data_IF_029176858074
#
_entry.id   IF_029176858074
#
_cell.length_a   1.000
_cell.length_b   1.000
_cell.length_c   1.000
_cell.angle_alpha   90.00
_cell.angle_beta   90.00
_cell.angle_gamma   90.00
#
_symmetry.space_group_name_H-M   'P 1'
#
loop_
_entity.id
_entity.type
_entity.pdbx_description
1 polymer ?
#
# COMPACT_ATOMS: atom_id res chain seq x y z
N UNK A 1 23.96 10.55 -12.74
CA UNK A 1 22.66 9.65 -12.27
C UNK A 1 21.91 10.01 -13.86
N UNK A 2 21.80 9.03 -14.80
CA UNK A 2 21.17 9.21 -16.04
C UNK A 2 19.75 9.08 -15.76
N UNK A 3 18.41 9.81 -15.64
CA UNK A 3 17.19 9.77 -15.19
C UNK A 3 16.71 9.45 -17.05
N UNK A 4 17.31 8.68 -17.44
CA UNK A 4 16.84 8.30 -18.94
C UNK A 4 16.10 7.39 -19.57
N UNK A 5 14.50 7.19 -19.89
CA UNK A 5 14.07 6.27 -20.50
C UNK A 5 14.89 5.46 -21.52
N UNK A 6 14.74 4.39 -21.55
CA UNK A 6 15.37 3.49 -22.63
C UNK A 6 14.36 3.94 -24.26
N UNK A 7 15.01 3.41 -25.10
CA UNK A 7 13.63 3.31 -26.32
C UNK A 7 12.50 2.14 -25.56
N UNK A 8 13.19 1.19 -25.50
CA UNK A 8 12.05 0.06 -24.66
C UNK A 8 11.17 0.63 -23.98
N UNK A 9 11.57 1.17 -22.91
CA UNK A 9 10.58 1.78 -21.46
C UNK A 9 9.67 2.44 -22.08
N UNK A 10 10.53 3.41 -23.23
CA UNK A 10 9.09 4.90 -23.56
C UNK A 10 8.25 3.55 -24.66
N UNK A 11 8.27 2.83 -25.40
CA UNK A 11 7.64 1.84 -26.03
C UNK A 11 6.72 1.09 -25.27
N UNK A 12 7.11 0.59 -24.00
CA UNK A 12 5.99 0.10 -23.10
C UNK A 12 5.43 1.04 -22.77
N UNK A 13 5.61 2.28 -22.06
CA UNK A 13 4.76 3.06 -21.68
C UNK A 13 3.51 3.64 -22.60
N UNK A 14 4.10 3.95 -24.05
CA UNK A 14 3.20 4.59 -25.00
C UNK A 14 1.60 3.02 -25.09
N UNK A 15 2.66 1.56 -24.95
CA UNK A 15 1.71 0.57 -25.12
C UNK A 15 0.65 0.92 -23.83
N UNK A 16 1.34 0.78 -22.50
CA UNK A 16 0.40 0.71 -21.60
C UNK A 16 -0.47 1.70 -21.19
N UNK A 17 0.09 3.16 -22.01
CA UNK A 17 -1.40 4.06 -21.94
C UNK A 17 -2.44 4.00 -22.96
N UNK A 18 -1.77 3.67 -23.75
CA UNK A 18 -3.35 2.86 -24.91
C UNK A 18 -3.52 1.97 -24.85
N UNK A 19 -3.18 1.09 -24.01
CA UNK A 19 -4.35 -0.56 -23.48
C UNK A 19 -4.67 0.28 -21.87
N UNK A 20 -4.68 1.24 -21.67
CA UNK A 20 -5.47 1.73 -20.27
C UNK A 20 -6.47 2.82 -20.79
N UNK A 21 -6.16 3.06 -21.51
CA UNK A 21 -7.09 4.58 -22.12
C UNK A 21 -8.07 3.22 -23.19
N UNK A 22 -8.24 2.60 -23.49
CA UNK A 22 -9.04 1.12 -23.94
C UNK A 22 -9.70 0.24 -23.13
N UNK A 23 -9.06 -0.18 -21.98
CA UNK A 23 -9.22 -1.08 -20.85
C UNK A 23 -9.97 -0.42 -19.44
N UNK A 24 -9.81 1.32 -19.17
CA UNK A 24 -10.79 1.77 -18.43
C UNK A 24 -12.36 2.31 -19.19
N UNK A 25 -13.20 1.79 -18.16
CA UNK A 25 -14.57 1.77 -18.76
C UNK A 25 -14.57 3.73 -18.48
N UNK A 26 -15.81 4.26 -19.47
CA UNK A 26 -15.60 5.78 -19.95
C UNK A 26 -16.23 6.37 -18.25
N UNK A 27 -16.72 5.73 -17.86
CA UNK A 27 -16.84 6.38 -16.54
C UNK A 27 -16.15 5.69 -14.90
N UNK A 28 -15.19 5.62 -15.39
CA UNK A 28 -13.86 4.89 -13.97
C UNK A 28 -13.58 6.08 -13.22
N UNK A 29 -13.99 7.49 -13.53
CA UNK A 29 -13.83 8.85 -12.94
C UNK A 29 -15.22 8.51 -11.62
N UNK A 30 -15.92 8.27 -12.04
CA UNK A 30 -17.21 7.96 -10.85
C UNK A 30 -17.32 6.31 -9.99
N UNK A 31 -16.70 5.52 -10.76
CA UNK A 31 -16.31 4.42 -9.93
C UNK A 31 -14.69 4.54 -8.90
N UNK A 32 -13.83 5.19 -9.32
CA UNK A 32 -13.26 5.98 -8.71
C UNK A 32 -13.57 6.86 -7.22
N UNK A 33 -14.11 7.31 -7.66
CA UNK A 33 -15.03 9.09 -6.18
C UNK A 33 -15.61 7.76 -5.42
N UNK A 34 -15.99 6.50 -5.43
CA UNK A 34 -16.63 5.81 -4.29
C UNK A 34 -15.28 5.68 -3.53
N UNK A 35 -14.19 6.06 -3.91
CA UNK A 35 -12.80 5.42 -3.26
C UNK A 35 -12.40 4.10 -3.19
N UNK A 36 -11.21 3.31 -3.18
CA UNK A 36 -10.60 2.34 -3.13
C UNK A 36 -10.87 1.18 -2.87
N UNK A 37 -11.83 1.35 -1.85
CA UNK A 37 -12.44 0.24 -0.99
C UNK A 37 -13.89 0.09 -1.20
N UNK A 38 -14.63 0.74 -2.54
CA UNK A 38 -16.15 0.56 -2.73
C UNK A 38 -15.71 -1.17 -3.55
N UNK A 39 -17.30 -1.46 -3.41
CA UNK A 39 -17.59 -2.50 -4.00
C UNK A 39 -17.96 -2.34 -5.56
N UNK A 40 -17.83 -1.24 -6.10
CA UNK A 40 -17.34 -1.21 -7.45
C UNK A 40 -16.38 -0.95 -8.00
N UNK A 41 -15.60 -0.22 -7.71
CA UNK A 41 -13.85 -0.03 -7.54
C UNK A 41 -13.15 -1.57 -7.34
N UNK A 42 -13.59 -2.61 -6.46
CA UNK A 42 -12.74 -3.46 -5.96
C UNK A 42 -13.45 -4.63 -6.58
N UNK A 43 -14.83 -4.86 -7.41
CA UNK A 43 -15.22 -5.48 -8.15
C UNK A 43 -14.34 -5.40 -9.61
N UNK A 44 -14.21 -4.22 -9.89
CA UNK A 44 -13.58 -3.69 -11.72
C UNK A 44 -12.04 -4.21 -11.58
N UNK A 45 -11.37 -3.82 -10.21
CA UNK A 45 -10.13 -4.13 -9.47
C UNK A 45 -9.88 -5.69 -9.93
N UNK A 46 -10.92 -6.63 -9.79
CA UNK A 46 -10.11 -7.91 -9.85
C UNK A 46 -10.28 -8.23 -11.30
N UNK A 47 -11.21 -7.87 -12.49
CA UNK A 47 -10.97 -8.02 -13.73
C UNK A 47 -9.92 -7.37 -14.42
N UNK A 48 -9.71 -6.05 -13.56
CA UNK A 48 -8.68 -5.18 -14.03
C UNK A 48 -7.19 -6.18 -14.02
N UNK A 49 -7.03 -6.83 -12.90
CA UNK A 49 -5.95 -7.26 -12.54
C UNK A 49 -5.70 -8.36 -13.25
N UNK A 50 -6.82 -9.21 -13.74
CA UNK A 50 -7.11 -10.81 -14.18
C UNK A 50 -6.00 -9.90 -15.78
N UNK A 51 -6.99 -9.04 -16.03
CA UNK A 51 -6.28 -8.18 -17.63
C UNK A 51 -4.91 -7.81 -17.49
N UNK A 52 -4.49 -7.34 -16.68
CA UNK A 52 -3.18 -7.48 -16.52
C UNK A 52 -2.30 -8.49 -16.00
N UNK A 53 -2.36 -9.22 -15.63
CA UNK A 53 -1.89 -10.85 -15.16
C UNK A 53 -1.70 -11.11 -16.80
N UNK A 54 -3.03 -11.64 -17.57
CA UNK A 54 -2.71 -12.28 -19.02
C UNK A 54 -1.45 -11.60 -19.88
N UNK A 55 -1.49 -10.40 -19.33
CA UNK A 55 -0.35 -9.58 -20.62
C UNK A 55 1.03 -9.48 -19.82
N UNK A 56 0.68 -10.16 -18.39
CA UNK A 56 2.46 -10.41 -17.76
C UNK A 56 2.68 -9.18 -17.16
N UNK A 57 1.86 -8.37 -17.00
CA UNK A 57 2.12 -6.86 -16.72
C UNK A 57 2.14 -6.91 -15.10
N UNK A 58 1.01 -7.45 -14.51
CA UNK A 58 0.52 -7.37 -12.67
C UNK A 58 1.88 -7.28 -11.98
N UNK A 59 2.45 -8.49 -11.83
CA UNK A 59 4.06 -9.01 -11.69
C UNK A 59 4.93 -8.87 -12.38
N UNK A 60 5.62 -8.15 -13.40
CA UNK A 60 5.96 -8.26 -14.45
C UNK A 60 7.96 -7.94 -13.64
N UNK A 61 7.76 -7.30 -12.58
CA UNK A 61 9.15 -6.96 -11.61
C UNK A 61 9.60 -8.23 -10.99
N UNK A 62 8.43 -9.66 -10.46
CA UNK A 62 8.59 -10.64 -10.04
C UNK A 62 9.55 -11.42 -10.61
N UNK A 63 10.35 -12.65 -9.97
CA UNK A 63 11.19 -13.55 -11.06
C UNK A 63 9.88 -14.55 -11.76
N UNK A 64 10.57 -15.14 -12.93
CA UNK A 64 10.08 -15.79 -13.61
C UNK A 64 9.28 -17.08 -13.12
N UNK A 65 9.69 -17.90 -12.02
CA UNK A 65 9.64 -18.82 -11.17
C UNK A 65 8.76 -18.46 -10.50
N UNK A 66 7.94 -17.54 -10.14
CA UNK A 66 6.85 -16.90 -9.31
C UNK A 66 5.38 -16.18 -10.43
N UNK A 67 6.55 -16.27 -11.96
CA UNK A 67 4.62 -15.63 -12.38
C UNK A 67 4.98 -14.37 -12.58
N UNK A 68 6.14 -13.84 -12.83
CA UNK A 68 6.95 -12.66 -13.13
C UNK A 68 7.55 -12.75 -14.28
N UNK A 69 8.10 -11.51 -14.57
CA UNK A 69 9.17 -11.86 -16.63
C UNK A 69 10.87 -11.01 -15.86
N UNK A 70 10.58 -11.13 -14.72
CA UNK A 70 12.52 -10.49 -14.16
C UNK A 70 12.35 -9.14 -14.68
N UNK A 71 11.29 -8.07 -15.00
CA UNK A 71 11.63 -7.05 -15.70
C UNK A 71 12.43 -5.77 -14.48
N UNK A 72 12.48 -5.30 -14.84
CA UNK A 72 13.67 -4.27 -14.31
C UNK A 72 12.83 -3.21 -13.55
N UNK A 73 13.77 -2.54 -12.43
CA UNK A 73 12.57 -1.65 -11.55
C UNK A 73 12.59 -0.69 -12.10
N UNK A 74 12.42 -0.04 -13.01
CA UNK A 74 12.44 1.57 -13.98
C UNK A 74 10.79 0.61 -14.85
N UNK A 75 10.81 -0.51 -15.19
CA UNK A 75 9.50 -0.91 -16.18
C UNK A 75 8.61 -1.33 -15.48
N UNK A 76 8.83 -1.35 -14.25
CA UNK A 76 7.60 -1.42 -12.97
C UNK A 76 7.26 -0.36 -12.40
N UNK A 77 8.50 0.71 -12.21
CA UNK A 77 7.97 2.05 -11.88
C UNK A 77 6.82 2.74 -13.06
N UNK A 78 7.48 2.34 -14.58
CA UNK A 78 6.51 3.16 -15.41
C UNK A 78 4.65 2.38 -14.97
N UNK A 79 4.88 0.99 -14.51
CA UNK A 79 3.75 0.70 -14.77
C UNK A 79 2.76 1.23 -13.17
N UNK A 80 3.37 1.33 -12.58
CA UNK A 80 3.12 1.91 -10.94
C UNK A 80 2.83 3.35 -11.39
N UNK A 81 3.56 4.31 -12.01
CA UNK A 81 3.18 5.75 -12.66
C UNK A 81 2.12 5.72 -13.13
N UNK A 82 1.55 5.01 -13.83
CA UNK A 82 0.43 5.17 -15.05
C UNK A 82 -0.64 4.99 -14.61
N UNK A 83 -0.90 3.34 -13.55
CA UNK A 83 -1.36 3.53 -12.92
C UNK A 83 -2.32 4.49 -11.57
N UNK A 84 -1.63 5.00 -10.71
CA UNK A 84 -1.33 5.70 -9.80
C UNK A 84 -1.96 7.13 -10.34
N UNK A 85 -1.80 7.61 -11.39
CA UNK A 85 -1.86 8.81 -12.08
C UNK A 85 -3.23 8.29 -12.30
N UNK A 86 -4.08 7.30 -12.61
CA UNK A 86 -5.56 6.75 -12.64
C UNK A 86 -6.18 6.37 -12.20
N UNK A 87 -5.97 6.67 -10.97
CA UNK A 87 -6.48 6.36 -9.04
C UNK A 87 -6.19 4.88 -8.44
N UNK A 88 -5.36 4.34 -9.36
CA UNK A 88 -4.77 2.89 -9.02
C UNK A 88 -5.62 1.92 -8.97
N UNK A 89 -6.04 1.49 -10.08
CA UNK A 89 -6.95 0.67 -10.66
C UNK A 89 -7.39 -0.87 -10.12
N UNK A 90 -5.64 -1.29 -10.04
CA UNK A 90 -5.72 -2.55 -9.37
C UNK A 90 -6.16 -2.57 -7.60
N UNK A 91 -6.70 -1.33 -6.93
CA UNK A 91 -7.43 -1.33 -5.78
C UNK A 91 -6.14 -2.55 -4.51
N UNK A 92 -6.84 -3.20 -3.87
CA UNK A 92 -6.09 -3.94 -2.81
C UNK A 92 -4.56 -4.62 -3.53
N UNK A 93 -5.14 -4.96 -4.99
CA UNK A 93 -3.65 -5.94 -5.35
C UNK A 93 -2.32 -4.86 -5.52
N UNK A 94 -2.62 -3.73 -5.55
CA UNK A 94 -0.84 -3.11 -5.71
C UNK A 94 -0.24 -2.90 -4.29
N UNK A 95 -0.61 -3.36 -3.29
CA UNK A 95 0.00 -4.08 -2.22
C UNK A 95 0.51 -5.67 -2.24
N UNK A 96 -0.34 -6.64 -2.73
CA UNK A 96 0.27 -7.55 -2.87
C UNK A 96 0.66 -8.09 -3.30
N UNK A 97 1.23 -7.33 -5.13
CA UNK A 97 2.25 -7.59 -5.82
C UNK A 97 3.91 -6.46 -5.51
N UNK A 98 3.58 -5.51 -4.60
CA UNK A 98 4.76 -4.52 -4.35
C UNK A 98 5.53 -5.46 -3.05
N UNK A 99 4.64 -5.61 -2.13
CA UNK A 99 5.06 -5.94 -0.68
C UNK A 99 4.82 -7.10 -0.11
N UNK A 100 3.66 -7.54 -0.50
CA UNK A 100 3.08 -8.95 0.19
C UNK A 100 4.02 -10.29 -0.14
N UNK A 101 3.49 -10.24 -1.43
CA UNK A 101 3.94 -11.40 -2.61
C UNK A 101 5.70 -11.50 -2.25
N UNK A 102 6.50 -10.32 -2.17
CA UNK A 102 8.17 -10.46 -2.34
C UNK A 102 8.27 -11.07 -0.82
N UNK A 103 7.78 -10.70 0.27
CA UNK A 103 8.03 -11.09 1.37
C UNK A 103 7.85 -12.74 1.71
N UNK A 104 6.42 -13.54 1.35
CA UNK A 104 6.46 -14.70 1.32
C UNK A 104 7.02 -15.40 0.42
N UNK A 105 7.62 -14.73 -1.13
CA UNK A 105 8.99 -14.97 -1.54
C UNK A 105 10.41 -15.50 -0.83
N UNK A 106 9.98 -14.24 -0.02
CA UNK A 106 11.75 -14.19 0.92
C UNK A 106 11.51 -15.17 1.71
N UNK A 107 10.48 -15.38 2.81
CA UNK A 107 10.26 -15.62 3.91
C UNK A 107 9.55 -17.06 3.91
N UNK A 108 8.55 -17.08 3.05
CA UNK A 108 7.80 -18.35 2.79
C UNK A 108 8.45 -19.74 2.20
N UNK A 109 7.75 -20.69 3.38
CA UNK A 109 8.02 -22.01 2.80
C UNK A 109 7.88 -22.34 1.67
N UNK A 110 8.36 -23.30 0.94
CA UNK A 110 8.05 -23.65 -0.16
C UNK A 110 6.37 -24.12 -0.75
N UNK A 111 5.80 -24.31 0.75
CA UNK A 111 4.42 -24.27 0.46
C UNK A 111 3.67 -23.50 0.15
N UNK A 112 4.17 -22.44 0.88
CA UNK A 112 3.20 -21.30 1.30
C UNK A 112 3.64 -20.46 0.02
N UNK A 113 4.88 -20.69 -0.80
CA UNK A 113 4.86 -20.08 -2.01
C UNK A 113 4.26 -20.45 -3.12
N UNK A 114 4.12 -22.06 -2.86
CA UNK A 114 3.24 -22.72 -4.11
C UNK A 114 1.76 -22.40 -3.89
N UNK A 115 1.34 -21.93 -2.73
CA UNK A 115 -0.08 -21.55 -2.61
C UNK A 115 -0.78 -20.21 -2.86
N UNK A 116 0.53 -19.50 -2.34
CA UNK A 116 0.29 -17.81 -1.95
C UNK A 116 0.42 -16.82 -3.44
N UNK A 117 1.75 -17.88 -4.03
CA UNK A 117 2.38 -16.66 -5.36
C UNK A 117 1.12 -16.67 -6.66
N UNK A 118 0.83 -17.68 -6.87
CA UNK A 118 -0.17 -18.56 -8.18
C UNK A 118 -1.44 -17.32 -8.17
N UNK A 119 -1.96 -16.91 -6.92
CA UNK A 119 -3.05 -16.62 -6.30
C UNK A 119 -2.79 -15.00 -6.55
N UNK A 120 -1.97 -14.63 -6.17
CA UNK A 120 -1.41 -13.03 -6.49
C UNK A 120 -1.19 -12.54 -7.18
N UNK A 121 -0.31 -13.47 -8.48
CA UNK A 121 0.13 -13.36 -9.73
C UNK A 121 -0.91 -13.39 -10.73
N UNK A 122 -2.39 -13.81 -10.38
CA UNK A 122 -2.80 -13.95 -11.37
C UNK A 122 -3.97 -13.24 -10.89
N UNK A 123 -3.66 -11.85 -10.17
CA UNK A 123 -4.76 -11.26 -9.26
C UNK A 123 -6.13 -11.81 -8.40
N UNK A 124 -6.25 -13.30 -8.21
CA UNK A 124 -7.40 -13.68 -7.80
C UNK A 124 -7.60 -13.67 -6.43
N UNK A 125 -6.61 -13.28 -5.62
CA UNK A 125 -6.52 -13.41 -3.93
C UNK A 125 -6.12 -11.57 -3.67
N UNK A 126 -6.65 -11.50 -2.99
CA UNK A 126 -7.17 -10.18 -2.21
C UNK A 126 -6.21 -10.49 -1.00
N UNK A 127 -5.43 -9.38 -0.25
CA UNK A 127 -4.34 -9.09 0.78
C UNK A 127 -5.06 -8.18 1.94
N UNK A 128 -5.67 -8.54 3.21
CA UNK A 128 -5.64 -7.00 3.59
C UNK A 128 -3.91 -7.18 4.91
N UNK A 129 -3.55 -6.24 5.41
CA UNK A 129 -2.49 -5.78 6.06
C UNK A 129 -2.97 -5.53 7.58
N UNK A 130 -2.77 -6.59 8.84
CA UNK A 130 -2.97 -5.83 10.18
C UNK A 130 -1.69 -5.93 11.03
N UNK A 131 -1.81 -4.52 11.04
CA UNK A 131 -0.30 -4.08 11.90
C UNK A 131 -0.88 -3.43 12.44
N UNK A 132 -1.51 -2.20 12.68
CA UNK A 132 -1.55 -1.19 13.65
C UNK A 132 -2.83 -1.89 14.94
N UNK A 133 -2.75 -1.10 15.83
CA UNK A 133 -3.60 -1.79 16.76
C UNK A 133 -3.98 -0.25 17.66
N UNK A 134 -5.05 -0.03 18.29
CA UNK A 134 -5.74 1.38 18.75
C UNK A 134 -4.76 1.84 19.50
N UNK A 135 -3.66 1.49 20.50
CA UNK A 135 -2.57 1.53 20.98
C UNK A 135 -0.97 1.55 20.52
N UNK A 136 -1.09 1.27 19.11
CA UNK A 136 0.02 0.67 18.67
C UNK A 136 0.20 0.94 17.20
N UNK A 137 0.22 2.37 16.72
CA UNK A 137 0.24 2.81 15.61
C UNK A 137 1.95 3.47 14.98
N UNK A 138 1.76 4.54 15.16
CA UNK A 138 3.72 4.90 14.85
C UNK A 138 4.77 3.63 15.85
N UNK A 139 4.35 3.48 17.64
CA UNK A 139 5.09 2.69 17.59
C UNK A 139 4.48 1.54 17.82
N UNK A 140 4.86 0.68 16.15
CA UNK A 140 4.29 -0.73 15.94
C UNK A 140 4.60 -1.59 16.84
N UNK A 141 5.79 -1.17 17.98
CA UNK A 141 6.32 -2.32 17.71
C UNK A 141 5.98 -2.56 19.32
N UNK A 142 4.73 -1.94 19.65
CA UNK A 142 4.20 -1.75 21.00
C UNK A 142 2.65 -2.63 20.97
N UNK A 143 2.50 -3.80 20.00
CA UNK A 143 1.73 -4.39 19.47
C UNK A 143 1.34 -5.29 21.00
N UNK A 144 0.15 -5.64 21.08
CA UNK A 144 -0.83 -6.49 21.67
C UNK A 144 -0.97 -8.14 21.22
N UNK A 145 -1.44 -7.73 20.46
CA UNK A 145 -2.62 -8.86 19.66
C UNK A 145 -1.71 -9.96 19.58
N UNK A 146 -2.01 -10.95 20.84
CA UNK A 146 -1.80 -12.11 21.42
C UNK A 146 -1.67 -13.30 20.11
N UNK A 147 -0.75 -14.14 19.83
CA UNK A 147 -0.90 -15.60 19.28
C UNK A 147 -0.31 -16.50 20.25
N UNK A 148 -1.18 -17.69 21.07
CA UNK A 148 -0.52 -18.63 22.14
C UNK A 148 -0.25 -19.76 21.37
N UNK A 149 0.50 -20.35 21.65
CA UNK A 149 0.72 -22.04 20.58
C UNK A 149 0.11 -22.80 21.53
N UNK A 150 -0.73 -23.52 20.80
CA UNK A 150 -1.56 -24.49 21.26
C UNK A 150 -0.98 -26.06 20.97
N UNK A 151 -0.67 -27.02 21.13
CA UNK A 151 -0.11 -28.37 20.63
C UNK A 151 -1.32 -29.06 20.30
N UNK A 152 -1.47 -29.67 19.32
CA UNK A 152 -2.20 -30.51 18.30
C UNK A 152 -2.95 -31.37 19.77
N UNK A 153 -4.36 -31.51 20.26
CA UNK A 153 -4.57 -32.58 20.94
C UNK A 153 -4.90 -31.76 22.17
N UNK A 154 -4.83 -30.57 22.94
CA UNK A 154 -5.18 -29.61 23.96
C UNK A 154 -6.71 -29.07 23.28
N UNK A 155 -7.83 -29.79 24.03
CA UNK A 155 -9.27 -29.70 24.15
C UNK A 155 -9.37 -28.43 24.54
N UNK A 156 -9.09 -27.52 24.96
CA UNK A 156 -9.16 -25.99 25.68
C UNK A 156 -9.65 -25.40 24.39
N UNK A 157 -11.15 -24.71 24.09
CA UNK A 157 -11.53 -23.45 23.28
C UNK A 157 -12.32 -24.53 22.03
N UNK A 158 -12.29 -25.62 21.83
CA UNK A 158 -13.30 -26.43 21.08
C UNK A 158 -14.59 -26.05 20.48
N UNK A 159 -15.28 -24.98 19.70
CA UNK A 159 -16.70 -25.14 19.62
C UNK A 159 -16.72 -26.35 19.01
N UNK A 160 -18.09 -27.21 19.43
CA UNK A 160 -18.60 -28.13 18.93
C UNK A 160 -18.71 -27.85 16.91
N UNK A 161 -17.92 -28.57 16.11
CA UNK A 161 -18.58 -28.80 15.08
C UNK A 161 -17.62 -28.35 14.01
N UNK A 162 -16.20 -27.87 14.63
CA UNK A 162 -15.64 -27.31 13.49
C UNK A 162 -14.88 -28.29 13.26
N UNK A 163 -14.65 -29.07 12.09
CA UNK A 163 -13.57 -29.83 11.23
C UNK A 163 -12.50 -29.45 11.36
N UNK A 164 -12.13 -30.14 12.58
CA UNK A 164 -10.87 -29.66 13.46
C UNK A 164 -9.10 -29.83 12.24
N UNK A 165 -8.38 -28.88 12.35
CA UNK A 165 -7.03 -28.37 12.04
C UNK A 165 -6.18 -29.78 12.54
N UNK A 166 -5.91 -30.87 12.52
CA UNK A 166 -5.18 -31.70 13.01
C UNK A 166 -3.67 -31.47 12.69
N UNK A 167 -3.29 -30.15 14.05
CA UNK A 167 -1.95 -30.36 14.10
C UNK A 167 -1.68 -28.76 15.11
N UNK A 168 -0.35 -28.63 15.67
CA UNK A 168 -0.11 -27.41 16.07
C UNK A 168 -0.59 -26.16 15.50
N UNK A 169 -1.19 -25.21 16.42
CA UNK A 169 -1.94 -24.12 15.92
C UNK A 169 -1.54 -22.74 16.91
N UNK A 170 -1.90 -21.74 16.32
CA UNK A 170 -1.91 -20.39 17.49
C UNK A 170 -3.51 -20.04 17.50
N UNK A 171 -3.31 -19.48 19.31
CA UNK A 171 -4.80 -19.20 19.40
C UNK A 171 -4.68 -17.87 19.43
N UNK A 172 -5.18 -16.90 18.21
CA UNK A 172 -4.86 -15.89 18.20
C UNK A 172 -6.38 -14.96 19.35
N UNK A 173 -5.50 -13.54 19.74
CA UNK A 173 -6.41 -12.98 20.61
C UNK A 173 -6.13 -11.37 20.29
N UNK A 174 -6.89 -10.90 20.14
CA UNK A 174 -6.96 -9.42 19.87
C UNK A 174 -7.56 -8.13 18.95
N UNK A 175 -6.98 -7.38 18.17
CA UNK A 175 -7.49 -5.99 17.91
C UNK A 175 -6.97 -5.75 16.63
N UNK A 176 -6.93 -5.32 14.90
CA UNK A 176 -6.19 -4.21 14.04
C UNK A 176 -7.50 -3.43 13.78
N UNK A 177 -6.27 -2.19 13.60
CA UNK A 177 -7.61 -0.63 13.21
C UNK A 177 -6.71 -0.25 12.05
N UNK A 178 -7.44 0.63 10.95
CA UNK A 178 -6.82 1.36 10.17
C UNK A 178 -6.60 -0.12 8.90
N UNK A 179 -7.22 -0.93 9.19
CA UNK A 179 -7.11 -2.18 7.94
C UNK A 179 -7.48 -2.30 7.03
N UNK A 180 -6.69 -1.67 5.64
CA UNK A 180 -7.85 -1.28 4.61
C UNK A 180 -8.06 -2.31 3.73
N UNK A 181 -8.86 -2.67 2.96
CA UNK A 181 -9.49 -3.52 2.31
C UNK A 181 -10.11 -5.21 3.07
N UNK A 182 -10.08 -4.80 4.49
CA UNK A 182 -10.25 -6.05 5.01
C UNK A 182 -11.93 -6.98 4.37
N UNK A 183 -12.69 -6.14 4.64
CA UNK A 183 -14.07 -6.03 4.04
C UNK A 183 -14.00 -7.50 2.37
N UNK A 184 -13.02 -7.43 1.73
CA UNK A 184 -12.54 -8.12 0.27
C UNK A 184 -11.09 -9.11 0.54
N UNK A 185 -10.85 -9.09 1.70
CA UNK A 185 -9.74 -9.80 1.22
C UNK A 185 -9.94 -10.81 1.86
N UNK A 186 -9.17 -12.17 1.24
CA UNK A 186 -9.21 -13.19 1.59
C UNK A 186 -8.00 -13.58 2.90
N UNK A 187 -7.28 -13.39 2.63
CA UNK A 187 -6.25 -13.20 3.60
C UNK A 187 -5.38 -12.06 4.52
N UNK A 188 -4.94 -12.28 5.82
CA UNK A 188 -4.42 -11.07 6.49
C UNK A 188 -3.09 -11.30 6.67
N UNK A 189 -2.25 -10.79 6.21
CA UNK A 189 -1.10 -10.55 6.58
C UNK A 189 -0.88 -10.04 7.82
N UNK A 190 -0.78 -10.66 9.16
CA UNK A 190 -1.07 -10.44 10.38
C UNK A 190 -0.21 -10.40 11.42
N UNK A 191 0.48 -9.25 11.97
CA UNK A 191 1.46 -9.06 13.05
C UNK A 191 0.53 -9.76 14.39
N UNK A 192 1.51 -10.49 14.97
CA UNK A 192 0.95 -10.63 16.37
C UNK A 192 2.04 -11.20 17.25
N UNK A 193 1.77 -10.90 18.73
CA UNK A 193 2.96 -11.49 19.44
C UNK A 193 2.94 -12.98 19.79
N UNK A 194 4.32 -13.41 19.15
CA UNK A 194 4.02 -14.49 20.54
C UNK A 194 4.68 -15.03 21.47
N UNK A 195 5.95 -13.80 21.79
CA UNK A 195 6.60 -14.21 22.91
C UNK A 195 6.02 -13.16 23.75
N UNK A 196 5.23 -12.74 25.25
CA UNK A 196 4.47 -11.90 25.69
C UNK A 196 5.46 -11.44 26.92
N UNK A 197 6.12 -11.79 26.83
CA UNK A 197 7.67 -11.44 28.06
C UNK A 197 8.43 -11.09 27.04
N UNK A 198 9.09 -10.72 25.98
CA UNK A 198 9.42 -10.02 25.26
C UNK A 198 9.50 -8.19 24.98
N UNK A 199 10.24 -7.49 24.86
CA UNK A 199 10.03 -6.19 24.38
C UNK A 199 10.43 -5.88 23.09
N UNK A 200 9.65 -5.07 23.25
CA UNK A 200 9.70 -4.03 21.47
C UNK A 200 9.55 -5.13 20.43
N UNK A 201 9.97 -5.28 19.13
CA UNK A 201 9.96 -5.78 18.15
C UNK A 201 10.74 -7.21 18.62
N UNK A 202 11.12 -7.48 19.18
CA UNK A 202 11.13 -9.30 19.83
C UNK A 202 10.06 -9.64 20.10
N UNK A 203 9.84 -11.22 19.48
CA UNK A 203 8.78 -12.01 19.94
C UNK A 203 7.51 -11.56 19.06
N UNK A 204 7.99 -10.67 18.10
CA UNK A 204 6.40 -10.80 17.05
C UNK A 204 6.67 -11.48 15.53
N UNK A 205 5.63 -12.36 15.52
CA UNK A 205 5.82 -12.77 14.14
C UNK A 205 4.54 -12.66 13.41
N UNK A 206 5.16 -13.24 11.38
CA UNK A 206 3.91 -12.72 11.21
C UNK A 206 3.19 -13.98 10.49
N UNK A 207 1.86 -14.16 10.71
CA UNK A 207 1.12 -15.13 10.23
C UNK A 207 0.17 -14.40 8.98
N UNK A 208 -0.04 -15.82 7.98
CA UNK A 208 -0.94 -15.82 6.53
C UNK A 208 -2.35 -16.05 7.20
N UNK A 209 -3.30 -15.26 7.28
CA UNK A 209 -4.63 -16.05 8.36
C UNK A 209 -5.93 -15.89 7.38
N UNK A 210 -5.87 -17.03 6.48
CA UNK A 210 -7.26 -16.88 6.40
C UNK A 210 -8.60 -16.10 6.55
N UNK A 211 -8.90 -14.88 6.20
CA UNK A 211 -10.16 -13.74 6.82
C UNK A 211 -11.63 -14.47 7.30
N UNK A 212 -11.92 -15.52 6.53
CA UNK A 212 -12.85 -16.66 6.90
C UNK A 212 -12.59 -17.73 8.21
N UNK A 213 -11.28 -17.54 8.34
CA UNK A 213 -10.69 -18.36 9.81
C UNK A 213 -12.31 -18.08 11.04
N UNK A 214 -12.76 -18.95 12.10
CA UNK A 214 -13.61 -18.72 12.78
C UNK A 214 -12.80 -18.00 13.75
N UNK A 215 -14.08 -16.89 14.68
CA UNK A 215 -13.15 -15.61 15.18
C UNK A 215 -12.89 -14.84 14.72
N UNK A 216 -12.62 -14.51 13.19
CA UNK A 216 -12.22 -13.52 12.72
C UNK A 216 -13.53 -12.24 12.45
N UNK A 217 -13.51 -11.28 12.88
CA UNK A 217 -14.45 -10.27 12.42
C UNK A 217 -13.95 -8.77 12.13
N UNK A 218 -14.78 -8.40 11.15
CA UNK A 218 -14.49 -7.58 9.96
C UNK A 218 -15.51 -6.15 10.66
N UNK A 219 -15.05 -4.48 11.11
CA UNK A 219 -15.60 -3.95 11.40
C UNK A 219 -15.61 -3.11 10.56
N UNK A 220 -16.59 -1.96 9.78
CA UNK A 220 -16.05 -0.66 9.17
C UNK A 220 -15.84 0.24 10.22
N UNK A 221 -15.23 1.19 9.53
CA UNK A 221 -14.17 2.26 10.09
C UNK A 221 -15.22 3.44 9.15
N UNK A 222 -16.09 4.72 9.32
CA UNK A 222 -16.57 5.54 8.53
C UNK A 222 -15.17 6.67 8.63
N UNK A 223 -14.77 7.19 6.91
CA UNK A 223 -13.52 7.82 6.84
C UNK A 223 -13.97 8.81 6.32
N UNK A 224 -13.10 9.81 6.91
CA UNK A 224 -13.57 11.47 6.14
C UNK A 224 -13.94 11.71 4.83
N UNK A 225 -13.39 10.55 4.14
CA UNK A 225 -13.61 10.31 2.52
C UNK A 225 -14.88 10.00 1.92
N UNK A 226 -15.57 9.44 3.17
CA UNK A 226 -16.89 8.47 2.40
C UNK A 226 -17.27 7.29 2.52
N UNK A 227 -15.72 6.93 1.94
CA UNK A 227 -15.90 5.05 1.56
C UNK A 227 -15.29 4.12 2.43
N UNK A 228 -15.70 3.00 2.60
CA UNK A 228 -15.57 1.93 3.51
C UNK A 228 -13.87 1.33 2.96
N UNK A 229 -12.91 2.32 3.31
CA UNK A 229 -11.64 1.94 2.72
C UNK A 229 -10.91 1.22 3.84
N UNK A 230 -10.90 1.53 5.47
CA UNK A 230 -10.66 1.21 6.88
C UNK A 230 -11.48 0.26 7.69
N UNK A 231 -11.15 -0.57 8.06
CA UNK A 231 -11.60 -1.89 9.10
C UNK A 231 -11.05 -1.50 10.20
N UNK A 232 -11.40 -2.18 11.48
CA UNK A 232 -11.34 -2.71 12.46
C UNK A 232 -11.31 -4.25 12.04
N UNK A 233 -10.30 -5.19 12.71
CA UNK A 233 -10.38 -6.88 12.54
C UNK A 233 -10.29 -7.29 13.62
N UNK A 234 -11.48 -7.77 14.31
CA UNK A 234 -11.26 -8.57 15.78
C UNK A 234 -11.00 -9.94 15.74
N UNK A 235 -9.75 -10.39 16.40
CA UNK A 235 -9.73 -11.53 16.02
C UNK A 235 -10.04 -12.23 18.10
N UNK A 236 -10.67 -13.35 18.01
CA UNK A 236 -11.47 -13.87 19.02
C UNK A 236 -11.17 -15.38 19.29
N UNK A 237 -10.11 -15.72 20.24
CA UNK A 237 -9.85 -17.14 19.95
C UNK A 237 -9.66 -17.89 18.44
N UNK A 238 -9.41 -17.12 17.89
CA UNK A 238 -9.21 -17.26 16.19
C UNK A 238 -7.84 -18.92 16.14
N UNK A 239 -8.44 -19.89 15.62
CA UNK A 239 -7.69 -20.93 15.81
C UNK A 239 -6.62 -20.59 14.30
N UNK A 240 -5.11 -20.61 14.07
CA UNK A 240 -4.67 -20.07 12.92
C UNK A 240 -3.73 -21.62 13.16
N UNK A 241 -3.63 -22.25 11.91
CA UNK A 241 -2.29 -23.55 12.08
C UNK A 241 -0.87 -22.90 11.85
N UNK A 242 -0.04 -23.22 12.67
CA UNK A 242 1.33 -23.03 13.24
C UNK A 242 2.38 -22.85 11.18
N UNK A 243 1.32 -23.66 10.76
CA UNK A 243 1.75 -23.67 9.06
C UNK A 243 1.65 -22.44 8.30
N UNK A 244 0.74 -21.38 9.05
CA UNK A 244 0.64 -20.27 8.37
C UNK A 244 1.23 -19.23 8.75
N UNK A 245 2.15 -19.11 9.73
CA UNK A 245 3.33 -18.88 10.10
C UNK A 245 4.55 -18.20 9.09
N UNK A 246 4.75 -16.85 8.71
CA UNK A 246 5.99 -16.59 7.58
C UNK A 246 6.78 -15.84 8.29
N UNK A 247 8.06 -17.15 8.27
CA UNK A 247 9.71 -16.90 8.74
C UNK A 247 9.59 -17.80 9.87
N UNK A 248 10.72 -17.19 10.77
CA UNK A 248 11.15 -17.90 12.38
C UNK A 248 9.83 -17.07 13.08
N UNK A 249 9.58 -18.11 14.16
CA UNK A 249 8.71 -17.50 15.56
C UNK A 249 10.01 -16.40 16.56
N UNK A 250 8.70 -15.26 16.64
CA UNK A 250 10.01 -14.22 17.39
C UNK A 250 10.33 -13.43 16.12
N UNK A 251 10.93 -13.43 14.50
CA UNK A 251 11.46 -12.66 13.97
C UNK A 251 10.66 -12.04 12.77
N UNK A 252 9.55 -11.90 13.00
CA UNK A 252 8.20 -11.00 12.12
C UNK A 252 8.67 -9.57 11.94
N UNK A 253 9.37 -8.96 12.89
CA UNK A 253 9.64 -7.88 12.69
C UNK A 253 11.12 -7.70 11.66
N UNK A 254 12.20 -8.14 11.01
CA UNK A 254 12.49 -8.60 10.22
C UNK A 254 11.25 -8.69 8.76
N UNK A 255 10.90 -9.34 8.72
CA UNK A 255 9.69 -9.71 7.36
C UNK A 255 8.60 -7.80 7.52
N UNK A 256 8.61 -7.71 8.08
CA UNK A 256 8.25 -6.55 8.02
C UNK A 256 8.94 -4.88 7.78
N UNK A 257 10.58 -5.41 8.30
CA UNK A 257 10.93 -4.32 7.95
C UNK A 257 11.43 -4.72 6.61
N UNK A 258 11.31 -5.81 5.76
CA UNK A 258 10.97 -5.72 4.40
C UNK A 258 10.47 -5.50 3.96
N UNK A 259 9.15 -5.53 3.95
CA UNK A 259 7.32 -5.57 3.51
C UNK A 259 7.88 -3.90 3.08
N UNK A 260 7.93 -3.03 4.43
CA UNK A 260 7.98 -1.93 4.51
C UNK A 260 8.92 -1.04 3.49
N UNK A 261 9.94 -1.33 3.51
CA UNK A 261 10.91 -1.18 2.21
C UNK A 261 10.45 -1.09 0.61
N UNK A 262 9.88 -1.78 0.60
CA UNK A 262 9.05 -1.62 -0.57
C UNK A 262 7.90 -0.70 -0.63
N UNK A 263 7.13 -1.23 0.10
CA UNK A 263 6.00 -0.14 0.30
C UNK A 263 6.33 1.08 0.22
N UNK A 264 7.21 1.66 0.76
CA UNK A 264 7.19 3.57 0.94
C UNK A 264 7.45 4.20 -0.95
N UNK A 265 8.23 3.27 -1.34
CA UNK A 265 8.17 3.78 -2.61
C UNK A 265 7.06 3.35 -4.08
N UNK A 266 6.63 1.91 -3.68
CA UNK A 266 5.78 1.34 -4.22
C UNK A 266 4.57 1.93 -4.85
N UNK A 267 4.04 3.21 -4.16
CA UNK A 267 3.03 3.88 -4.54
C UNK A 267 3.31 5.44 -4.61
N UNK A 268 3.15 5.40 -6.12
CA UNK A 268 3.85 6.64 -7.66
C UNK A 268 2.93 8.09 -6.74
N UNK A 269 2.94 7.99 -5.68
CA UNK A 269 2.17 9.60 -5.10
C UNK A 269 2.37 10.64 -6.03
N UNK A 270 3.51 10.76 -6.40
CA UNK A 270 3.84 12.19 -7.09
C UNK A 270 3.23 11.92 -8.48
N UNK A 271 3.08 11.05 -9.23
CA UNK A 271 2.34 10.85 -10.25
C UNK A 271 0.84 11.21 -10.42
N UNK A 272 -0.22 10.70 -9.22
CA UNK A 272 -0.99 11.27 -8.42
C UNK A 272 -0.79 12.50 -8.76
N UNK A 273 -0.43 13.38 -7.73
CA UNK A 273 -0.55 14.91 -7.72
C UNK A 273 -0.20 15.38 -8.64
N UNK A 274 0.86 15.00 -9.33
CA UNK A 274 1.41 16.12 -10.43
C UNK A 274 -0.04 16.01 -11.97
N UNK A 275 -0.42 14.80 -11.73
CA UNK A 275 -1.56 14.64 -12.88
C UNK A 275 -2.83 15.71 -12.21
N UNK A 276 -3.18 15.57 -10.81
CA UNK A 276 -4.16 16.12 -10.22
C UNK A 276 -3.86 17.86 -10.32
N UNK A 277 -2.36 18.13 -10.27
CA UNK A 277 -1.88 19.78 -10.83
C UNK A 277 -2.14 20.09 -11.64
N UNK A 278 -2.04 18.84 -13.18
CA UNK A 278 -2.39 19.40 -14.33
C UNK A 278 -4.07 19.78 -14.40
N UNK A 279 -4.61 18.91 -14.09
CA UNK A 279 -6.25 19.14 -13.73
C UNK A 279 -6.46 20.41 -13.61
N UNK A 280 -5.63 21.32 -12.23
CA UNK A 280 -5.63 21.99 -11.21
C UNK A 280 -5.55 23.27 -12.67
N UNK A 281 -4.27 23.64 -13.28
CA UNK A 281 -3.87 24.47 -13.82
C UNK A 281 -4.95 24.71 -15.21
N UNK A 282 -5.58 23.32 -16.02
CA UNK A 282 -6.68 22.90 -16.87
C UNK A 282 -7.65 24.37 -16.28
N UNK A 283 -8.30 23.79 -14.98
CA UNK A 283 -9.63 24.73 -14.83
C UNK A 283 -9.15 25.99 -14.70
N UNK A 284 -8.07 26.46 -14.08
CA UNK A 284 -7.58 27.78 -13.64
C UNK A 284 -7.38 28.51 -15.26
N UNK A 285 -7.08 27.59 -16.15
CA UNK A 285 -7.32 28.51 -17.41
C UNK A 285 -8.40 28.76 -17.64
N UNK A 286 -9.29 27.62 -17.83
CA UNK A 286 -10.61 28.25 -17.85
C UNK A 286 -11.44 28.76 -17.55
N UNK A 287 -11.03 29.58 -16.45
CA UNK A 287 -11.75 30.53 -15.58
C UNK A 287 -10.82 31.82 -15.98
N UNK A 288 -10.03 31.73 -16.05
CA UNK A 288 -9.01 32.71 -16.45
C UNK A 288 -8.44 33.52 -16.09
N UNK A 289 -8.26 32.51 -14.43
CA UNK A 289 -7.52 32.78 -13.21
C UNK A 289 -5.69 32.75 -13.50
N UNK A 290 -5.26 32.20 -14.35
CA UNK A 290 -3.83 32.44 -15.20
C UNK A 290 -3.50 34.00 -15.51
N UNK A 291 -4.44 34.74 -15.70
CA UNK A 291 -3.94 36.17 -16.26
C UNK A 291 -3.58 36.96 -14.68
N UNK A 292 -3.79 35.86 -13.35
CA UNK A 292 -3.06 36.86 -12.19
C UNK A 292 -1.71 36.22 -11.89
N UNK A 293 -0.90 36.20 -11.78
CA UNK A 293 0.83 36.36 -11.86
C UNK A 293 0.73 35.30 -10.47
N UNK A 294 0.32 35.77 -9.66
CA UNK A 294 0.29 35.05 -8.13
C UNK A 294 -0.23 33.25 -8.33
N UNK A 295 -1.26 32.88 -8.97
CA UNK A 295 -1.61 31.86 -9.89
C UNK A 295 -0.68 31.14 -10.66
N UNK A 296 0.51 31.82 -11.36
CA UNK A 296 1.16 31.04 -11.90
C UNK A 296 2.24 30.29 -11.00
N UNK A 297 3.07 31.75 -10.00
CA UNK A 297 3.90 31.52 -9.24
C UNK A 297 3.29 30.36 -8.38
N UNK A 298 1.82 30.03 -7.66
CA UNK A 298 1.83 28.89 -6.97
C UNK A 298 1.26 27.45 -7.88
N UNK A 299 0.78 27.35 -9.04
CA UNK A 299 0.91 26.22 -9.57
C UNK A 299 2.80 25.93 -10.32
N UNK A 300 3.34 27.26 -10.15
CA UNK A 300 4.91 26.83 -10.58
C UNK A 300 5.87 26.36 -9.31
N UNK A 301 5.34 26.66 -7.71
CA UNK A 301 5.81 25.99 -7.47
C UNK A 301 5.31 24.66 -6.49
N UNK A 302 3.72 24.64 -6.95
CA UNK A 302 3.62 23.40 -6.67
C UNK A 302 4.12 22.26 -8.00
N UNK A 303 4.45 22.58 -8.92
CA UNK A 303 5.05 21.60 -10.38
C UNK A 303 6.89 21.17 -9.42
N UNK A 304 7.03 22.17 -9.28
CA UNK A 304 8.37 22.07 -8.57
C UNK A 304 8.89 20.91 -7.50
N UNK A 305 6.84 21.13 -6.62
CA UNK A 305 7.25 19.94 -5.73
C UNK A 305 6.87 18.25 -6.00
N UNK A 306 6.26 18.62 -6.85
CA UNK A 306 6.10 17.62 -7.43
C UNK A 306 7.30 16.28 -8.63
N UNK A 307 7.91 17.37 -8.45
CA UNK A 307 9.05 16.96 -9.72
C UNK A 307 10.05 16.95 -9.06
N UNK A 308 10.53 17.44 -7.45
CA UNK A 308 11.42 16.91 -6.38
C UNK A 308 11.37 15.47 -5.80
N UNK A 309 9.77 15.19 -5.77
CA UNK A 309 9.04 14.23 -5.51
C UNK A 309 9.17 13.33 -6.47
N UNK A 310 9.16 13.26 -7.58
CA UNK A 310 9.43 11.99 -9.01
C UNK A 310 11.28 11.99 -8.53
N UNK A 311 12.08 13.01 -8.79
CA UNK A 311 13.21 12.74 -8.74
C UNK A 311 14.05 11.91 -7.77
N UNK A 312 13.10 12.40 -6.55
CA UNK A 312 14.06 11.34 -5.37
C UNK A 312 12.94 10.25 -5.54
N UNK A 313 12.33 9.92 -5.80
CA UNK A 313 12.01 8.56 -5.77
C UNK A 313 12.58 8.23 -7.30
N UNK A 314 12.63 8.74 -8.20
CA UNK A 314 13.48 8.19 -9.20
C UNK A 314 15.13 7.30 -9.25
N UNK A 315 16.04 8.34 -7.93
CA UNK A 315 16.70 8.12 -7.25
C UNK A 315 16.77 6.45 -6.36
N UNK A 316 15.35 6.46 -5.98
CA UNK A 316 15.46 4.91 -5.17
C UNK A 316 15.67 4.19 -6.18
N UNK A 317 14.69 3.83 -6.90
CA UNK A 317 14.41 3.11 -8.34
C UNK A 317 15.71 3.03 -9.07
N UNK A 318 16.58 3.87 -9.19
CA UNK A 318 17.98 3.48 -9.88
C UNK A 318 19.08 2.99 -8.61
N UNK A 319 19.10 3.05 -7.14
CA UNK A 319 19.90 2.03 -6.62
C UNK A 319 19.11 0.98 -6.73
N UNK A 320 18.06 0.72 -6.81
CA UNK A 320 17.24 -0.90 -6.83
C UNK A 320 17.31 -1.61 -8.48
N UNK A 321 17.73 -0.59 -9.66
CA UNK A 321 18.24 -1.03 -10.54
C UNK A 321 19.80 -1.45 -10.73
N UNK A 322 20.84 -0.50 -9.75
CA UNK A 322 21.75 -0.95 -9.67
C UNK A 322 22.11 -2.92 -8.65
N UNK A 323 21.18 -3.09 -8.26
CA UNK A 323 21.44 -4.05 -7.10
C UNK A 323 21.60 -3.30 -5.34
N UNK A 324 21.65 -2.04 -5.40
CA UNK A 324 22.16 -1.33 -3.94
C UNK A 324 21.15 -1.53 -2.94
N UNK A 325 21.50 -1.96 -1.98
CA UNK A 325 20.44 -2.21 -0.61
C UNK A 325 19.95 -0.83 -0.28
N UNK A 326 18.70 -1.54 0.16
CA UNK A 326 17.48 -0.37 0.97
C UNK A 326 18.44 0.64 1.79
N UNK A 327 18.54 1.64 1.00
CA UNK A 327 18.74 2.93 1.65
C UNK A 327 18.17 3.87 2.79
N UNK A 328 17.88 5.10 3.53
CA UNK A 328 17.40 5.85 3.85
C UNK A 328 16.36 6.71 2.72
N UNK A 329 17.13 6.99 1.88
CA UNK A 329 16.67 7.44 1.01
C UNK A 329 15.19 7.57 0.48
N UNK A 330 14.78 5.88 0.84
CA UNK A 330 12.84 5.91 0.96
C UNK A 330 12.31 6.70 1.64
N UNK A 331 12.69 6.96 2.40
CA UNK A 331 12.16 7.95 3.67
C UNK A 331 12.36 9.43 3.02
N UNK A 332 13.19 9.82 2.84
CA UNK A 332 13.36 11.31 1.73
C UNK A 332 11.89 10.79 0.57
N UNK A 333 12.29 10.06 -0.12
CA UNK A 333 11.03 9.83 -1.18
C UNK A 333 9.55 9.82 -0.76
N UNK A 334 9.33 9.22 0.36
CA UNK A 334 8.12 9.15 0.94
C UNK A 334 7.59 10.73 1.59
N UNK A 335 8.76 11.59 2.38
CA UNK A 335 8.10 12.60 3.03
C UNK A 335 7.72 13.41 1.42
N UNK A 336 8.86 13.46 0.59
CA UNK A 336 8.82 14.65 -0.69
C UNK A 336 7.27 14.18 -1.12
N UNK A 337 6.92 12.98 -1.44
CA UNK A 337 5.51 12.70 -2.04
C UNK A 337 4.51 12.74 -1.35
N UNK A 338 4.18 13.16 0.16
CA UNK A 338 3.63 13.50 1.51
C UNK A 338 3.18 15.38 0.42
N UNK A 339 4.31 15.74 0.98
CA UNK A 339 4.28 17.12 0.66
C UNK A 339 3.71 17.77 -0.75
N UNK A 340 4.27 17.01 -2.12
CA UNK A 340 3.48 16.74 -3.28
C UNK A 340 2.05 16.97 -3.11
N UNK A 341 1.63 15.88 -2.71
CA UNK A 341 0.01 15.78 -2.61
C UNK A 341 -1.03 16.92 -1.12
N UNK A 342 -0.28 17.27 -0.56
CA UNK A 342 -0.33 17.96 0.52
C UNK A 342 -0.61 19.15 -0.33
N UNK A 343 0.73 19.73 -1.22
CA UNK A 343 0.90 20.71 -2.08
C UNK A 343 -0.23 21.52 -2.65
N UNK A 344 -0.46 20.18 -3.53
CA UNK A 344 -1.77 20.30 -4.92
C UNK A 344 -3.08 20.24 -4.14
N UNK A 345 -3.32 19.85 -3.06
CA UNK A 345 -4.55 20.09 -2.42
C UNK A 345 -4.69 21.50 -1.63
N UNK A 346 -3.61 22.28 -1.04
CA UNK A 346 -3.78 22.79 -0.53
C UNK A 346 -4.07 24.26 -1.44
N UNK A 347 -3.45 23.87 -3.17
CA UNK A 347 -3.76 24.96 -3.94
C UNK A 347 -4.96 24.45 -4.63
N UNK A 348 -5.57 23.48 -4.35
CA UNK A 348 -6.97 23.71 -4.91
C UNK A 348 -7.67 24.11 -4.21
N UNK A 349 -7.83 24.37 -2.54
CA UNK A 349 -8.83 25.21 -2.10
C UNK A 349 -8.42 26.56 -1.99
N UNK A 350 -6.99 27.31 -2.38
CA UNK A 350 -6.74 28.57 -2.73
C UNK A 350 -7.18 29.30 -3.78
N UNK A 351 -7.34 28.08 -5.05
CA UNK A 351 -7.40 28.83 -6.45
C UNK A 351 -9.04 28.47 -6.80
N UNK A 352 -10.00 27.64 -6.21
CA UNK A 352 -11.19 27.72 -6.01
C UNK A 352 -12.10 28.05 -4.92
N UNK A 353 -11.86 28.53 -3.99
CA UNK A 353 -12.55 29.36 -2.98
C UNK A 353 -13.70 28.62 -2.74
N UNK A 354 -14.84 29.41 -2.53
CA UNK A 354 -15.93 28.68 -2.36
C UNK A 354 -16.53 27.28 -2.76
N UNK A 355 -15.93 27.08 -4.07
CA UNK A 355 -16.35 25.96 -4.59
C UNK A 355 -15.54 24.94 -4.32
N UNK A 356 -14.81 25.18 -3.25
CA UNK A 356 -13.56 24.10 -2.68
C UNK A 356 -14.84 23.90 -1.03
N UNK A 357 -15.90 24.09 -0.48
CA UNK A 357 -16.40 24.44 0.55
C UNK A 357 -17.65 23.38 -0.01
N UNK A 358 -18.01 22.66 -1.41
CA UNK A 358 -19.15 22.16 -2.01
C UNK A 358 -18.53 20.57 -1.25
N UNK A 359 -19.58 19.93 -0.84
CA UNK A 359 -19.33 18.75 -0.55
C UNK A 359 -18.91 17.80 -1.47
N UNK A 360 -18.15 16.78 -2.21
CA UNK A 360 -17.80 16.57 -3.24
C UNK A 360 -17.58 16.93 -4.86
N UNK A 361 -17.10 18.02 -4.21
CA UNK A 361 -16.39 19.14 -5.75
C UNK A 361 -15.01 18.52 -5.40
N UNK A 362 -14.11 18.59 -6.83
CA UNK A 362 -13.10 18.84 -7.14
C UNK A 362 -12.25 18.69 -6.07
N UNK A 363 -12.02 19.96 -5.61
CA UNK A 363 -11.24 20.58 -4.50
C UNK A 363 -11.30 19.81 -3.19
N UNK A 364 -12.81 19.66 -2.62
CA UNK A 364 -13.04 19.33 -1.20
C UNK A 364 -12.55 17.70 -1.65
N UNK A 365 -12.92 16.75 -2.62
CA UNK A 365 -12.95 15.57 -2.51
C UNK A 365 -11.07 15.09 -2.39
N UNK A 366 -9.88 16.51 -3.12
CA UNK A 366 -8.27 15.84 -2.56
C UNK A 366 -8.35 16.67 -1.44
N UNK A 367 -8.85 17.39 -1.52
CA UNK A 367 -8.27 17.69 0.32
C UNK A 367 -8.39 16.89 1.30
N UNK A 368 -9.68 15.96 1.10
CA UNK A 368 -10.28 14.96 2.32
C UNK A 368 -9.16 13.84 1.74
N UNK A 369 -8.54 13.60 0.24
CA UNK A 369 -7.95 12.63 0.45
C UNK A 369 -6.72 12.81 0.51
N UNK A 370 -6.14 13.95 0.82
CA UNK A 370 -4.76 14.80 1.05
C UNK A 370 -4.22 14.35 2.60
N UNK A 371 -5.56 14.52 3.37
CA UNK A 371 -5.51 14.51 4.65
C UNK A 371 -4.79 13.27 5.42
N UNK A 372 -4.90 12.18 4.44
CA UNK A 372 -4.45 10.85 4.89
C UNK A 372 -2.76 10.87 4.47
N UNK A 373 -2.44 11.53 3.70
CA UNK A 373 -1.34 11.51 2.94
C UNK A 373 -0.19 12.07 4.52
N UNK A 374 0.72 11.24 4.33
CA UNK A 374 1.58 11.14 5.40
C UNK A 374 1.05 10.86 6.75
N UNK A 375 0.42 9.90 6.89
CA UNK A 375 -0.12 8.80 8.24
C UNK A 375 0.18 7.69 8.16
N UNK A 376 -0.47 7.43 6.57
CA UNK A 376 0.49 5.32 6.86
C UNK A 376 1.66 5.35 6.34
N UNK A 377 2.17 4.29 5.92
CA UNK A 377 3.74 3.53 5.68
C UNK A 377 4.63 4.31 6.90
N UNK A 378 4.43 4.62 7.58
CA UNK A 378 5.28 5.52 8.89
C UNK A 378 4.93 7.19 8.77
N UNK A 379 4.46 7.53 9.61
CA UNK A 379 3.96 8.99 9.93
C UNK A 379 5.14 10.13 9.47
N UNK A 380 4.86 11.19 8.65
CA UNK A 380 5.96 12.27 8.37
C UNK A 380 6.98 12.09 9.22
N UNK A 381 6.34 12.12 10.69
CA UNK A 381 7.53 12.46 11.87
C UNK A 381 8.52 11.60 12.11
N UNK A 382 7.60 10.49 12.01
CA UNK A 382 8.57 8.99 11.95
C UNK A 382 9.56 9.29 10.47
N UNK A 383 9.25 9.43 9.81
CA UNK A 383 10.02 9.56 8.51
C UNK A 383 11.08 10.55 8.58
N UNK A 384 11.03 11.58 9.24
CA UNK A 384 11.71 13.29 9.32
C UNK A 384 13.03 12.36 11.04
N UNK A 385 12.35 11.42 11.31
CA UNK A 385 13.28 11.51 12.44
C UNK A 385 14.33 10.04 11.89
N UNK A 386 13.63 9.23 11.15
CA UNK A 386 14.62 8.37 10.41
C UNK A 386 15.79 8.93 9.53
N UNK A 387 15.62 10.41 8.65
CA UNK A 387 16.20 10.83 7.68
C UNK A 387 17.15 11.58 8.63
N UNK A 388 16.53 12.30 10.05
CA UNK A 388 17.45 12.90 11.17
C UNK A 388 19.19 12.17 11.30
N UNK A 389 18.11 10.32 11.85
CA UNK A 389 19.12 9.53 12.62
C UNK A 389 20.36 9.07 11.43
N UNK A 390 19.20 8.62 10.13
CA UNK A 390 20.02 8.00 9.63
C UNK A 390 20.84 8.38 8.02
N UNK A 391 20.58 9.76 7.65
CA UNK A 391 20.84 10.41 6.67
C UNK A 391 21.90 11.58 7.04
N UNK A 392 21.31 12.04 8.22
CA UNK A 392 21.80 13.34 8.49
C UNK A 392 23.15 12.83 9.82
N UNK A 393 23.30 11.61 10.68
CA UNK A 393 23.91 11.43 11.46
C UNK A 393 23.65 11.79 12.92
N UNK A 394 22.37 12.63 13.01
CA UNK A 394 21.70 13.03 14.55
C UNK A 394 21.32 12.26 15.21
N UNK A 395 21.88 12.42 16.57
CA UNK A 395 21.76 11.93 17.88
C UNK A 395 19.77 11.28 18.03
N UNK A 396 19.84 10.50 18.52
CA UNK A 396 18.49 9.59 18.55
C UNK A 396 18.24 10.11 20.41
N UNK A 397 17.23 10.64 20.78
CA UNK A 397 17.09 11.08 22.26
C UNK A 397 16.54 9.46 23.11
#
# INVERSE_FOLDING_TARGET
MEFGWSADDRAFREELRAWLDAELPPDWDEIAKGGPGSDAQVAFSRRFCAALAERGWLTQHWPAAFGGRDAGPWRHAILGEELWARGEPRGPQYMNVNWIGPAIMRYGSEEQKRLHLPRISRGEAFWCQGFSEPEAGSDLAALRTLATRQPSGSSDGQPSGSSGCEGDAYLVNGSKIWTSYANHAQFCFLLVRTDPASKRHHGISVLLVPMDTPGVTVREIPSVVGDRYFHEVFFSDARVPVSCRLGPEGEGWEVVGYALQYERVGAARYARAALTLDVLAERARSRWLLADPTVLEKLGEARAVCEAARLLSYRVIDQRAHGLPPSADTNVARVAGTLAERSVSDLALDLFGPDALEYGSFADAQFRLAMTAGVAVGTTEVNLNLIASRVLGLPRE
#
